data_IF_634197491560
#
_entry.id   IF_634197491560
#
_cell.length_a   1.000
_cell.length_b   1.000
_cell.length_c   1.000
_cell.angle_alpha   90.00
_cell.angle_beta   90.00
_cell.angle_gamma   90.00
#
_symmetry.space_group_name_H-M   'P 1'
#
loop_
_entity.id
_entity.type
_entity.pdbx_description
1 polymer ?
#
# COMPACT_ATOMS: atom_id res chain seq x y z
N UNK A 1 -25.39 9.17 -7.11
CA UNK A 1 -24.61 9.94 -7.95
C UNK A 1 -22.74 8.35 -7.54
N UNK A 2 -22.50 7.57 -8.66
CA UNK A 2 -21.49 7.07 -8.69
C UNK A 2 -20.16 7.92 -9.53
N UNK A 3 -19.12 7.87 -9.16
CA UNK A 3 -18.00 8.73 -9.70
C UNK A 3 -17.58 7.05 -10.03
N UNK A 4 -16.71 6.61 -11.41
CA UNK A 4 -16.02 6.05 -11.92
C UNK A 4 -15.44 6.22 -12.60
N UNK A 5 -13.53 6.04 -11.99
CA UNK A 5 -12.69 6.99 -12.29
C UNK A 5 -11.15 5.75 -12.72
N UNK A 6 -11.04 5.40 -13.79
CA UNK A 6 -9.92 4.72 -14.31
C UNK A 6 -9.45 5.21 -15.39
N UNK A 7 -7.47 5.39 -14.97
CA UNK A 7 -6.99 6.16 -16.28
C UNK A 7 -6.94 5.16 -17.95
N UNK A 8 -7.06 3.79 -17.22
CA UNK A 8 -6.73 2.65 -18.79
C UNK A 8 -8.25 2.67 -18.85
N UNK A 9 -9.32 2.96 -17.98
CA UNK A 9 -10.47 2.40 -18.86
C UNK A 9 -10.72 1.05 -18.67
N UNK A 10 -9.89 0.23 -17.85
CA UNK A 10 -9.81 -1.13 -18.25
C UNK A 10 -9.53 -1.71 -17.04
N UNK A 11 -9.67 -1.01 -15.71
CA UNK A 11 -9.52 -1.99 -14.44
C UNK A 11 -10.30 -2.78 -13.81
N UNK A 12 -9.82 -3.93 -13.82
CA UNK A 12 -10.47 -4.92 -13.42
C UNK A 12 -11.65 -4.46 -12.14
N UNK A 13 -11.37 -4.17 -11.24
CA UNK A 13 -12.44 -3.89 -10.23
C UNK A 13 -12.73 -2.54 -10.22
N UNK A 14 -12.47 -1.97 -11.30
CA UNK A 14 -13.43 -0.76 -11.43
C UNK A 14 -14.22 -1.18 -12.37
N UNK A 15 -14.76 -2.15 -13.60
CA UNK A 15 -15.13 -2.20 -14.28
C UNK A 15 -16.02 -3.48 -13.69
N UNK A 16 -15.64 -4.46 -12.76
CA UNK A 16 -16.60 -4.92 -12.03
C UNK A 16 -17.59 -4.50 -11.30
N UNK A 17 -16.79 -3.36 -10.39
CA UNK A 17 -17.92 -2.63 -9.27
C UNK A 17 -18.87 -1.76 -10.45
N UNK A 18 -17.91 -1.26 -11.75
CA UNK A 18 -19.44 -0.99 -12.83
C UNK A 18 -20.56 -1.71 -13.07
N UNK A 19 -20.46 -2.70 -13.73
CA UNK A 19 -21.10 -3.68 -14.03
C UNK A 19 -22.47 -3.94 -12.97
N UNK A 20 -22.19 -4.44 -11.77
CA UNK A 20 -22.53 -4.46 -10.68
C UNK A 20 -23.15 -3.08 -10.10
N UNK A 21 -22.95 -1.90 -10.10
CA UNK A 21 -23.70 -0.52 -9.81
C UNK A 21 -24.52 -0.12 -10.94
N UNK A 22 -24.22 -0.23 -12.20
CA UNK A 22 -24.68 0.05 -13.71
C UNK A 22 -26.19 -1.23 -13.03
N UNK A 23 -26.45 -2.16 -13.02
CA UNK A 23 -27.51 -3.06 -12.63
C UNK A 23 -28.30 -2.71 -11.75
N UNK A 24 -27.35 -2.35 -10.48
CA UNK A 24 -28.24 -1.77 -9.24
C UNK A 24 -29.21 -0.25 -9.61
N UNK A 25 -28.63 0.39 -10.54
CA UNK A 25 -28.67 1.67 -10.79
C UNK A 25 -29.78 1.64 -11.24
N UNK A 26 -30.79 0.83 -12.20
CA UNK A 26 -31.50 0.41 -13.21
C UNK A 26 -31.32 0.89 -14.36
N UNK A 27 -29.90 0.81 -14.76
CA UNK A 27 -29.06 1.21 -15.90
C UNK A 27 -29.46 2.51 -16.34
N UNK A 28 -29.41 3.44 -15.11
CA UNK A 28 -29.40 5.04 -15.29
C UNK A 28 -28.21 5.71 -15.68
N UNK A 29 -27.83 6.06 -16.66
CA UNK A 29 -26.38 6.77 -17.05
C UNK A 29 -26.38 8.35 -16.15
N UNK A 30 -27.80 8.70 -16.10
CA UNK A 30 -27.56 10.30 -15.51
C UNK A 30 -27.11 10.21 -13.89
N UNK A 31 -27.14 8.77 -13.22
CA UNK A 31 -26.63 8.39 -12.16
C UNK A 31 -24.63 8.79 -11.79
N UNK A 32 -24.02 8.40 -12.90
CA UNK A 32 -22.64 8.36 -12.93
C UNK A 32 -22.43 9.21 -13.89
N UNK A 33 -20.86 9.27 -13.49
CA UNK A 33 -19.53 10.37 -13.44
C UNK A 33 -18.09 9.29 -14.68
N UNK A 34 -17.84 9.99 -15.61
CA UNK A 34 -16.71 8.80 -15.93
C UNK A 34 -15.62 9.83 -15.75
N UNK A 35 -14.32 9.93 -15.09
CA UNK A 35 -12.69 10.13 -15.09
C UNK A 35 -12.11 9.16 -15.90
N UNK A 36 -11.59 9.80 -17.10
CA UNK A 36 -10.74 8.55 -17.43
C UNK A 36 -9.88 9.78 -18.69
N UNK A 37 -8.42 8.58 -19.46
CA UNK A 37 -8.11 9.57 -20.49
C UNK A 37 -8.93 9.12 -21.63
N UNK A 38 -8.94 9.97 -22.72
CA UNK A 38 -9.26 10.22 -24.12
C UNK A 38 -9.20 8.46 -24.41
N UNK A 39 -10.07 8.32 -25.71
CA UNK A 39 -10.26 6.72 -26.33
C UNK A 39 -10.23 5.72 -25.77
N UNK A 40 -10.40 5.44 -24.30
CA UNK A 40 -10.88 4.62 -23.83
C UNK A 40 -11.91 3.62 -23.70
N UNK A 41 -11.68 2.51 -23.48
CA UNK A 41 -13.45 1.74 -23.54
C UNK A 41 -14.64 2.40 -22.45
N UNK A 42 -13.96 3.00 -20.93
CA UNK A 42 -14.80 3.90 -20.00
C UNK A 42 -15.29 4.91 -20.42
N UNK A 43 -14.55 5.41 -21.60
CA UNK A 43 -15.43 6.66 -21.96
C UNK A 43 -16.15 6.51 -23.38
N UNK A 44 -15.73 5.15 -24.23
CA UNK A 44 -17.28 5.27 -24.85
C UNK A 44 -18.23 4.76 -23.94
N UNK A 45 -17.73 4.05 -23.34
CA UNK A 45 -18.98 3.20 -22.04
C UNK A 45 -20.16 4.72 -21.64
N UNK A 46 -19.22 5.78 -21.02
CA UNK A 46 -19.73 6.63 -20.60
C UNK A 46 -20.44 7.23 -21.85
N UNK A 47 -19.84 7.45 -22.87
CA UNK A 47 -20.95 8.17 -24.05
C UNK A 47 -22.07 7.01 -24.67
N UNK A 48 -22.03 6.00 -24.39
CA UNK A 48 -22.66 5.31 -25.09
C UNK A 48 -23.94 4.76 -24.05
N UNK A 49 -23.57 4.64 -22.62
CA UNK A 49 -24.57 4.51 -21.84
C UNK A 49 -25.10 6.36 -21.26
N UNK A 50 -25.07 7.09 -21.70
CA UNK A 50 -25.39 8.67 -21.44
C UNK A 50 -25.17 9.25 -19.91
N UNK A 51 -24.12 8.38 -19.93
CA UNK A 51 -23.62 9.22 -18.33
C UNK A 51 -23.62 10.59 -18.40
N UNK A 52 -23.62 11.09 -17.01
CA UNK A 52 -24.44 12.47 -16.44
C UNK A 52 -23.19 13.66 -17.03
N UNK A 53 -21.74 13.39 -16.76
CA UNK A 53 -20.45 13.86 -16.78
C UNK A 53 -19.53 13.04 -17.58
N UNK A 54 -18.48 13.49 -18.27
CA UNK A 54 -17.59 12.49 -19.04
C UNK A 54 -16.25 13.54 -18.62
N UNK A 55 -15.36 13.83 -17.81
CA UNK A 55 -14.21 14.28 -17.77
C UNK A 55 -13.24 13.48 -18.35
N UNK A 56 -12.09 14.09 -19.06
CA UNK A 56 -11.62 13.50 -20.38
C UNK A 56 -9.74 14.32 -19.51
N UNK A 57 -8.83 13.01 -18.73
CA UNK A 57 -8.00 13.45 -18.45
C UNK A 57 -6.68 13.73 -19.50
N UNK A 58 -5.69 14.86 -19.04
CA UNK A 58 -4.27 14.84 -20.18
C UNK A 58 -4.01 13.42 -19.93
N UNK A 59 -3.20 12.33 -21.02
CA UNK A 59 -2.62 11.04 -21.15
C UNK A 59 -1.60 11.10 -20.63
N UNK A 60 -0.70 12.49 -20.58
CA UNK A 60 0.71 12.67 -19.90
C UNK A 60 0.93 12.75 -18.40
N UNK A 61 -0.37 12.58 -17.82
CA UNK A 61 -0.34 12.53 -16.37
C UNK A 61 -0.31 11.74 -16.02
N UNK A 62 0.35 10.70 -15.06
CA UNK A 62 0.46 9.42 -14.68
C UNK A 62 -0.56 9.72 -13.67
N UNK A 63 -1.08 8.23 -12.98
CA UNK A 63 -1.91 7.97 -12.42
C UNK A 63 -1.95 8.38 -10.55
N UNK A 64 -0.59 8.39 -10.63
CA UNK A 64 -0.23 8.54 -8.82
C UNK A 64 -0.37 10.13 -8.72
N UNK A 65 0.10 10.58 -9.83
CA UNK A 65 0.46 12.06 -10.02
C UNK A 65 -0.80 13.31 -10.84
N UNK A 66 -1.69 12.32 -10.14
CA UNK A 66 -3.31 12.99 -10.70
C UNK A 66 -4.22 13.76 -9.62
N UNK A 67 -3.89 13.76 -8.25
CA UNK A 67 -4.12 14.34 -7.23
C UNK A 67 -4.97 15.72 -7.90
N UNK A 68 -3.96 16.74 -8.35
CA UNK A 68 -4.38 17.61 -8.82
C UNK A 68 -4.89 17.68 -10.27
N UNK A 69 -5.37 17.03 -11.02
CA UNK A 69 -5.90 16.88 -11.85
C UNK A 69 -8.01 16.71 -12.01
N UNK A 70 -8.37 16.05 -13.06
CA UNK A 70 -10.06 15.88 -12.72
C UNK A 70 -10.21 14.81 -11.46
N UNK A 71 -9.01 13.82 -11.77
CA UNK A 71 -9.17 12.60 -10.75
C UNK A 71 -9.40 13.32 -9.33
N UNK A 72 -8.98 14.36 -8.60
CA UNK A 72 -9.06 14.78 -7.32
C UNK A 72 -9.89 15.75 -7.66
N UNK A 73 -9.85 16.68 -8.49
CA UNK A 73 -10.76 17.85 -8.31
C UNK A 73 -12.41 17.51 -8.62
N UNK A 74 -12.17 16.55 -9.43
CA UNK A 74 -13.93 16.74 -9.70
C UNK A 74 -15.02 15.88 -8.39
N UNK A 75 -13.88 14.57 -7.38
CA UNK A 75 -14.42 14.85 -6.34
C UNK A 75 -15.16 15.62 -5.34
N UNK A 76 -13.23 16.84 -5.52
CA UNK A 76 -13.80 17.79 -4.51
C UNK A 76 -14.77 18.64 -4.81
N UNK A 77 -14.95 18.96 -6.44
CA UNK A 77 -15.93 19.79 -6.80
C UNK A 77 -17.44 19.29 -5.90
N UNK A 78 -17.35 18.20 -6.26
CA UNK A 78 -19.05 17.07 -5.70
C UNK A 78 -19.01 17.41 -3.97
N UNK A 79 -17.79 17.03 -3.62
CA UNK A 79 -17.94 17.51 -2.11
C UNK A 79 -18.33 18.98 -1.29
N UNK A 80 -18.12 20.05 -2.60
CA UNK A 80 -18.46 21.01 -2.04
C UNK A 80 -17.22 22.13 -2.06
N UNK A 81 -15.96 21.84 -2.33
CA UNK A 81 -14.75 22.63 -1.71
C UNK A 81 -14.61 23.37 -2.74
N UNK A 82 -13.86 24.45 -2.05
CA UNK A 82 -13.69 25.80 -3.06
C UNK A 82 -12.57 25.43 -3.53
N UNK A 83 -12.53 25.43 -4.95
CA UNK A 83 -11.54 25.28 -5.65
C UNK A 83 -10.68 26.02 -6.54
N UNK A 84 -11.39 27.44 -5.87
CA UNK A 84 -10.07 28.22 -6.07
C UNK A 84 -9.17 28.49 -5.28
N UNK A 85 -9.80 28.15 -3.84
CA UNK A 85 -8.90 28.13 -3.10
C UNK A 85 -7.62 26.92 -2.98
N UNK A 86 -8.46 26.11 -3.05
CA UNK A 86 -7.83 24.57 -3.32
C UNK A 86 -6.21 24.85 -4.40
N UNK A 87 -6.34 25.55 -5.71
CA UNK A 87 -6.06 25.89 -6.79
C UNK A 87 -4.74 26.91 -6.45
N UNK A 88 -5.08 27.98 -5.50
CA UNK A 88 -4.10 28.89 -4.89
C UNK A 88 -3.61 28.41 -4.08
N UNK A 89 -3.98 27.38 -3.28
CA UNK A 89 -2.45 26.95 -2.14
C UNK A 89 -1.63 25.78 -3.11
N UNK A 90 -2.17 25.08 -4.14
CA UNK A 90 -1.25 24.42 -4.91
C UNK A 90 -0.31 25.46 -6.13
N UNK A 91 -0.48 26.45 -6.46
CA UNK A 91 -0.14 27.68 -7.41
C UNK A 91 1.25 27.83 -6.21
N UNK A 92 0.61 28.08 -4.35
CA UNK A 92 1.83 28.85 -4.12
C UNK A 92 3.18 28.13 -4.12
N UNK A 93 2.67 26.34 -3.26
CA UNK A 93 3.80 25.85 -4.21
C UNK A 93 4.85 25.42 -4.96
N UNK A 94 3.75 25.70 -6.16
CA UNK A 94 4.35 25.60 -7.93
C UNK A 94 5.21 26.85 -7.60
N UNK A 95 5.22 28.17 -7.58
CA UNK A 95 5.44 29.17 -7.35
C UNK A 95 7.09 29.21 -6.05
N UNK A 96 6.65 28.57 -5.16
CA UNK A 96 7.93 28.18 -4.67
C UNK A 96 8.48 27.25 -4.90
N UNK A 97 8.56 26.64 -5.75
CA UNK A 97 9.32 25.53 -6.42
C UNK A 97 9.69 26.21 -7.70
N UNK A 98 9.83 27.19 -8.04
CA UNK A 98 10.14 27.55 -9.65
C UNK A 98 11.93 27.38 -9.52
N UNK A 99 12.12 27.25 -10.99
CA UNK A 99 13.55 26.85 -11.15
C UNK A 99 14.44 27.88 -10.71
N UNK A 100 14.04 29.26 -10.11
CA UNK A 100 14.48 30.64 -9.85
C UNK A 100 14.75 30.15 -8.40
N UNK A 101 14.32 29.56 -7.81
CA UNK A 101 14.57 29.39 -6.46
C UNK A 101 15.69 28.62 -5.72
N UNK A 102 16.80 28.67 -4.96
CA UNK A 102 18.28 28.31 -5.15
C UNK A 102 17.26 26.55 -4.25
N UNK A 103 17.98 25.51 -4.64
CA UNK A 103 18.04 24.50 -4.43
C UNK A 103 17.23 24.26 -2.83
N UNK A 104 18.33 25.09 -1.87
CA UNK A 104 18.01 24.31 -0.10
C UNK A 104 17.18 25.42 0.06
N UNK A 105 16.34 26.51 -0.33
CA UNK A 105 15.18 27.07 -0.55
C UNK A 105 13.57 26.10 -1.25
N UNK A 106 14.09 25.58 -1.99
CA UNK A 106 12.98 24.85 -3.22
C UNK A 106 12.21 23.85 -2.16
N UNK A 107 11.11 23.68 -2.08
CA UNK A 107 10.39 22.91 -0.95
C UNK A 107 10.73 21.50 -1.74
N UNK A 108 10.42 21.20 -2.92
CA UNK A 108 10.32 19.68 -3.41
C UNK A 108 12.27 19.16 -3.31
N UNK A 109 13.00 20.18 -4.08
CA UNK A 109 14.17 19.61 -4.51
C UNK A 109 14.71 19.11 -2.59
N UNK A 110 14.59 20.32 -1.64
CA UNK A 110 15.38 19.79 -0.45
C UNK A 110 14.21 18.61 0.21
N UNK A 111 13.12 18.37 0.20
CA UNK A 111 12.95 17.24 0.65
C UNK A 111 13.25 15.68 -0.33
N UNK A 112 12.79 15.73 -1.58
CA UNK A 112 13.43 14.73 -2.70
C UNK A 112 14.85 14.48 -2.41
N UNK A 113 15.64 15.22 -2.13
CA UNK A 113 17.10 15.48 -1.82
C UNK A 113 17.54 14.47 -0.48
N UNK A 114 16.46 14.92 0.83
CA UNK A 114 16.62 14.58 1.88
C UNK A 114 16.06 12.86 1.67
N UNK A 115 14.90 12.17 1.14
CA UNK A 115 15.01 11.07 0.78
C UNK A 115 15.81 10.42 -0.26
N UNK A 116 16.03 10.67 -1.27
CA UNK A 116 17.03 10.11 -1.78
C UNK A 116 18.26 9.61 -1.64
N UNK A 117 19.17 10.89 -0.74
CA UNK A 117 20.36 10.57 -0.06
C UNK A 117 20.41 9.87 1.45
N UNK A 118 19.81 10.10 2.13
CA UNK A 118 18.91 9.16 2.95
C UNK A 118 18.96 7.24 2.51
N UNK A 119 17.80 7.39 1.61
CA UNK A 119 17.88 5.82 0.98
C UNK A 119 19.39 5.83 0.40
N UNK A 120 20.12 6.59 -0.38
CA UNK A 120 22.00 5.92 -1.08
C UNK A 120 22.47 5.52 0.34
N UNK A 121 22.44 6.43 1.45
CA UNK A 121 23.07 5.45 2.82
C UNK A 121 22.11 4.55 3.77
N UNK A 122 21.62 3.79 3.03
CA UNK A 122 20.58 2.58 3.59
C UNK A 122 19.59 3.20 4.65
N UNK A 123 18.91 4.29 4.53
CA UNK A 123 17.85 4.80 5.33
C UNK A 123 16.66 4.74 4.18
N UNK A 124 16.07 3.70 3.95
CA UNK A 124 14.90 3.38 2.64
C UNK A 124 13.79 3.07 3.00
N UNK A 125 13.32 3.78 4.56
CA UNK A 125 11.95 3.57 4.99
C UNK A 125 11.90 5.07 5.25
N UNK A 126 10.56 5.17 4.33
CA UNK A 126 10.23 6.78 4.75
C UNK A 126 8.40 6.64 5.42
N UNK A 127 8.71 7.07 6.93
CA UNK A 127 7.69 6.99 7.95
C UNK A 127 6.99 8.45 7.50
N UNK A 128 5.64 8.38 7.66
CA UNK A 128 4.87 9.63 7.15
C UNK A 128 4.04 9.52 8.39
N UNK A 129 3.90 10.75 8.84
CA UNK A 129 2.90 10.74 9.67
C UNK A 129 2.05 12.16 9.70
N UNK A 130 0.73 12.36 10.13
CA UNK A 130 -0.26 13.83 9.35
C UNK A 130 -0.82 13.62 10.57
N UNK A 131 -0.95 14.71 11.01
CA UNK A 131 -2.62 15.07 12.04
C UNK A 131 -3.69 14.43 11.58
N UNK A 132 -4.39 14.38 12.74
CA UNK A 132 -5.90 13.56 12.47
C UNK A 132 -6.96 14.07 10.93
N UNK A 133 -6.35 15.52 10.84
CA UNK A 133 -7.21 16.11 9.54
C UNK A 133 -6.62 15.36 8.50
N UNK A 134 -5.51 15.09 8.32
CA UNK A 134 -4.43 14.74 7.34
C UNK A 134 -4.29 13.48 6.74
N UNK A 135 -4.36 12.22 7.83
CA UNK A 135 -4.42 11.03 8.36
C UNK A 135 -3.94 10.66 6.43
N UNK A 136 -5.04 10.84 6.06
CA UNK A 136 -5.35 10.19 4.76
C UNK A 136 -4.58 10.65 3.70
N UNK A 137 -3.63 11.35 4.14
CA UNK A 137 -2.15 11.46 3.02
C UNK A 137 -1.46 11.09 2.80
N UNK A 138 -0.94 10.06 4.06
CA UNK A 138 -0.56 8.85 4.31
C UNK A 138 -0.96 7.67 3.06
N UNK A 139 -2.07 7.84 2.87
CA UNK A 139 -2.09 6.83 1.97
C UNK A 139 -2.15 7.31 0.82
N UNK A 140 -2.35 8.17 0.24
CA UNK A 140 -1.54 9.21 -1.57
C UNK A 140 -0.28 8.80 -1.07
N UNK A 141 0.67 9.31 -0.35
CA UNK A 141 1.72 9.34 -0.50
C UNK A 141 2.73 7.91 -0.63
N UNK A 142 2.07 6.86 0.21
CA UNK A 142 2.22 5.67 0.09
C UNK A 142 2.60 5.29 -1.77
N UNK A 143 1.56 5.49 -2.46
CA UNK A 143 1.35 4.95 -3.63
C UNK A 143 2.44 5.88 -4.37
N UNK A 144 2.52 7.13 -4.44
CA UNK A 144 3.16 7.79 -5.09
C UNK A 144 4.96 7.53 -4.94
N UNK A 145 5.09 7.21 -3.05
CA UNK A 145 6.14 6.44 -3.11
C UNK A 145 7.13 5.46 -4.22
N UNK A 146 5.67 4.06 -3.45
CA UNK A 146 6.42 3.13 -3.53
C UNK A 146 6.46 2.54 -5.03
N UNK A 147 5.51 3.27 -5.91
CA UNK A 147 5.27 3.19 -7.85
C UNK A 147 6.57 3.53 -8.31
N UNK A 148 6.75 5.04 -7.80
CA UNK A 148 7.62 5.37 -8.07
C UNK A 148 9.17 5.59 -8.45
N UNK A 149 9.56 4.30 -6.91
CA UNK A 149 10.83 4.42 -6.44
C UNK A 149 11.11 3.11 -6.36
N UNK A 150 10.10 1.94 -5.86
CA UNK A 150 10.32 0.83 -5.88
C UNK A 150 10.46 0.08 -7.49
N UNK A 151 11.60 -0.18 -7.52
CA UNK A 151 11.83 -0.70 -9.05
C UNK A 151 13.47 -1.27 -9.01
N UNK A 152 13.55 -1.78 -9.94
CA UNK A 152 15.06 -2.00 -10.32
C UNK A 152 16.01 -2.83 -9.22
N UNK A 153 15.27 -3.24 -8.37
CA UNK A 153 15.82 -3.67 -6.93
C UNK A 153 16.58 -2.61 -6.07
N UNK A 154 15.58 -1.50 -5.94
CA UNK A 154 15.97 -0.63 -5.29
C UNK A 154 14.82 -0.04 -5.09
N UNK A 155 14.54 0.79 -3.62
CA UNK A 155 13.22 1.82 -3.44
C UNK A 155 13.30 1.91 -2.36
N UNK A 156 12.04 3.59 -2.12
CA UNK A 156 11.62 3.56 -0.55
C UNK A 156 10.99 2.79 -0.34
N UNK A 157 10.61 2.25 1.05
CA UNK A 157 9.66 2.06 1.53
C UNK A 157 8.91 2.77 2.82
N UNK A 158 7.52 3.12 1.71
CA UNK A 158 6.57 4.15 2.54
C UNK A 158 5.82 3.44 4.24
N UNK A 159 6.32 4.29 5.01
CA UNK A 159 5.49 3.05 6.17
C UNK A 159 4.54 4.46 7.19
N UNK A 160 3.18 3.45 6.10
CA UNK A 160 2.14 4.53 7.06
C UNK A 160 1.30 4.48 7.76
N UNK A 161 0.52 4.81 8.40
CA UNK A 161 -0.35 5.10 9.31
C UNK A 161 0.16 3.93 11.31
N UNK A 162 1.79 4.21 10.44
CA UNK A 162 1.87 3.59 12.42
C UNK A 162 1.88 4.59 13.12
N UNK A 163 2.06 4.40 14.07
CA UNK A 163 1.63 5.11 15.44
C UNK A 163 3.22 5.25 16.00
N UNK A 164 3.77 6.66 16.52
CA UNK A 164 4.95 7.06 16.57
C UNK A 164 4.91 7.01 18.09
N UNK A 165 6.06 5.93 18.77
CA UNK A 165 6.39 4.74 19.73
C UNK A 165 8.03 5.91 20.21
N UNK A 166 8.42 5.25 21.94
CA UNK A 166 9.93 5.53 22.15
C UNK A 166 10.82 4.97 20.77
N UNK A 167 11.80 6.15 20.63
CA UNK A 167 12.83 5.95 19.62
C UNK A 167 13.49 4.32 20.16
N UNK A 168 13.64 3.52 21.23
CA UNK A 168 14.53 2.28 21.27
C UNK A 168 13.47 1.59 20.12
N UNK A 169 12.38 1.59 19.76
CA UNK A 169 11.70 0.60 19.17
C UNK A 169 12.03 0.85 17.54
N UNK A 170 12.68 2.05 16.80
CA UNK A 170 13.09 2.38 15.69
C UNK A 170 15.03 2.35 16.01
N UNK A 171 15.46 1.66 14.69
CA UNK A 171 16.85 1.52 14.00
C UNK A 171 16.95 2.76 12.88
N UNK A 172 18.01 2.73 12.85
CA UNK A 172 18.92 3.92 11.72
C UNK A 172 18.32 3.79 10.52
N UNK A 173 17.26 3.27 9.94
CA UNK A 173 16.91 2.48 8.55
C UNK A 173 15.83 3.58 8.08
N UNK A 174 15.43 4.56 8.81
CA UNK A 174 14.30 5.58 8.13
C UNK A 174 14.65 7.12 8.04
N UNK A 175 13.51 7.73 7.56
CA UNK A 175 13.15 9.08 7.98
C UNK A 175 11.79 9.53 8.45
N UNK A 176 12.05 9.99 8.76
CA UNK A 176 10.67 10.69 9.81
C UNK A 176 10.03 12.06 8.83
N UNK A 177 9.12 11.50 8.09
CA UNK A 177 8.10 13.13 7.79
C UNK A 177 7.04 13.61 8.01
N UNK A 178 6.72 14.44 9.01
CA UNK A 178 5.55 15.06 9.91
C UNK A 178 5.04 16.13 9.11
N UNK A 179 3.57 15.72 8.49
CA UNK A 179 2.81 16.74 7.96
C UNK A 179 2.13 16.92 9.31
N UNK A 180 2.40 18.58 9.21
CA UNK A 180 1.46 19.00 10.80
C UNK A 180 0.61 20.54 10.31
N UNK A 181 -0.68 19.84 10.64
CA UNK A 181 -1.82 20.80 10.89
C UNK A 181 -1.93 21.55 12.27
N UNK A 182 -1.67 22.97 12.42
CA UNK A 182 -1.51 23.89 13.65
C UNK A 182 -2.60 23.76 14.72
N UNK A 183 -4.02 23.20 14.07
CA UNK A 183 -5.10 23.50 14.37
C UNK A 183 -5.90 22.61 14.82
N UNK A 184 -5.19 20.93 14.63
CA UNK A 184 -6.08 19.96 14.92
C UNK A 184 -5.57 19.06 16.34
N UNK A 185 -5.99 18.68 17.03
CA UNK A 185 -6.28 18.49 18.24
C UNK A 185 -5.38 17.43 19.13
N UNK A 186 -4.62 17.24 18.02
CA UNK A 186 -3.52 15.90 18.29
C UNK A 186 -1.82 16.40 18.11
N UNK A 187 -1.62 17.57 17.44
CA UNK A 187 -1.05 18.22 17.22
C UNK A 187 0.26 18.61 18.21
N UNK A 188 -0.46 19.13 19.60
CA UNK A 188 1.13 18.92 20.41
C UNK A 188 1.46 17.84 20.66
N UNK A 189 0.70 16.22 21.06
CA UNK A 189 1.10 14.81 21.24
C UNK A 189 2.26 14.93 20.32
N UNK A 190 1.79 15.00 18.77
CA UNK A 190 2.34 14.42 17.82
C UNK A 190 3.70 14.83 17.75
N UNK A 191 3.71 16.31 17.76
CA UNK A 191 5.21 16.98 17.94
C UNK A 191 6.25 16.61 18.55
N UNK A 192 5.29 16.43 19.98
CA UNK A 192 6.42 15.95 21.23
C UNK A 192 7.14 14.31 21.09
N UNK A 193 6.43 13.28 20.22
CA UNK A 193 6.69 12.23 19.96
C UNK A 193 7.86 12.30 18.98
N UNK A 194 7.04 13.05 17.53
CA UNK A 194 8.37 13.59 16.80
C UNK A 194 9.56 14.31 17.29
N UNK A 195 9.62 14.79 18.15
CA UNK A 195 11.03 15.38 18.75
C UNK A 195 11.30 14.56 19.62
N UNK A 196 11.16 14.21 20.31
CA UNK A 196 12.08 12.78 20.96
C UNK A 196 12.65 11.82 19.81
N UNK A 197 11.84 11.54 18.66
CA UNK A 197 12.77 10.69 17.61
C UNK A 197 14.19 11.10 17.39
N UNK A 198 14.00 13.08 17.08
CA UNK A 198 14.67 13.71 16.83
C UNK A 198 16.74 13.81 17.93
N UNK A 199 15.81 13.91 19.35
CA UNK A 199 16.35 14.12 20.20
C UNK A 199 17.35 12.65 20.30
N UNK A 200 16.95 11.41 19.97
CA UNK A 200 17.45 10.57 19.73
C UNK A 200 18.52 10.13 18.48
N UNK A 201 18.45 11.22 18.03
CA UNK A 201 19.30 11.00 16.46
C UNK A 201 18.45 10.84 15.32
N UNK A 202 17.66 10.55 14.79
CA UNK A 202 16.70 10.37 13.61
C UNK A 202 16.22 11.35 13.05
N UNK A 203 16.99 11.32 11.68
CA UNK A 203 16.57 12.24 10.90
C UNK A 203 15.16 12.68 10.94
N UNK A 204 14.73 13.84 10.85
CA UNK A 204 12.87 14.01 10.68
C UNK A 204 12.94 15.48 9.36
N UNK A 205 12.09 15.30 8.97
CA UNK A 205 11.14 16.74 8.26
C UNK A 205 9.94 16.77 8.86
N UNK A 206 9.65 18.22 9.25
CA UNK A 206 8.46 18.70 9.59
C UNK A 206 7.94 19.85 8.64
N UNK A 207 7.00 19.46 7.65
CA UNK A 207 5.75 20.28 6.97
C UNK A 207 5.07 20.68 7.51
N UNK A 208 5.25 22.47 7.28
CA UNK A 208 3.63 23.26 8.61
C UNK A 208 2.57 22.71 7.18
N UNK A 209 1.30 22.54 7.39
CA UNK A 209 0.51 22.56 6.76
C UNK A 209 -0.23 23.33 7.37
N UNK A 210 -0.44 24.81 6.99
CA UNK A 210 -1.05 26.24 7.99
C UNK A 210 -2.85 26.10 8.22
N UNK A 211 -3.78 25.21 7.07
CA UNK A 211 -4.95 25.02 6.88
C UNK A 211 -5.29 23.79 6.33
N UNK A 212 -6.54 23.03 5.77
CA UNK A 212 -6.63 21.74 5.26
C UNK A 212 -6.76 22.31 3.74
N UNK A 213 -7.08 23.68 2.94
CA UNK A 213 -6.84 23.65 1.92
C UNK A 213 -5.21 23.39 1.04
N UNK A 214 -4.28 23.78 2.11
CA UNK A 214 -3.19 23.90 1.95
C UNK A 214 -2.13 22.38 1.25
N UNK A 215 -3.03 21.37 1.74
CA UNK A 215 -2.92 19.58 1.15
C UNK A 215 -2.48 20.50 0.19
N UNK A 216 -3.45 20.77 -0.78
CA UNK A 216 -3.30 21.27 -2.45
C UNK A 216 -1.59 21.59 -2.86
N UNK A 217 -1.20 21.97 -2.04
CA UNK A 217 0.51 22.11 -2.14
C UNK A 217 1.43 20.73 -2.04
N UNK A 218 0.51 20.59 -0.53
CA UNK A 218 1.93 19.24 -0.35
C UNK A 218 1.76 18.44 -1.18
N UNK A 219 0.62 17.77 -2.40
CA UNK A 219 0.30 16.89 -3.38
C UNK A 219 1.44 16.99 -4.56
N UNK A 220 1.66 18.71 -4.87
CA UNK A 220 2.66 19.24 -5.79
C UNK A 220 4.44 18.74 -5.33
N UNK A 221 4.17 19.36 -3.90
CA UNK A 221 5.51 19.42 -2.95
C UNK A 221 6.63 17.82 -3.37
N UNK A 222 5.19 16.93 -2.84
CA UNK A 222 5.41 15.57 -2.91
C UNK A 222 5.62 15.01 -4.42
N UNK A 223 5.14 15.34 -5.13
CA UNK A 223 5.02 14.92 -6.68
C UNK A 223 6.48 15.05 -6.67
N UNK A 224 7.06 16.36 -7.38
CA UNK A 224 8.19 17.14 -7.39
C UNK A 224 9.35 16.39 -6.15
N UNK A 225 8.80 15.83 -4.70
CA UNK A 225 10.42 15.69 -4.12
C UNK A 225 10.74 13.81 -4.56
N UNK A 226 9.65 13.54 -5.21
CA UNK A 226 9.75 11.94 -5.35
C UNK A 226 10.32 12.06 -7.18
N UNK A 227 9.92 12.56 -7.98
CA UNK A 227 11.00 12.61 -9.19
C UNK A 227 12.72 13.24 -8.74
N UNK A 228 12.88 14.14 -7.79
CA UNK A 228 14.05 14.13 -7.23
C UNK A 228 14.71 13.00 -6.16
N UNK A 229 14.26 12.35 -5.51
CA UNK A 229 14.51 11.20 -5.25
C UNK A 229 15.10 9.92 -6.35
N UNK A 230 14.26 10.39 -7.13
CA UNK A 230 13.94 8.94 -8.20
C UNK A 230 15.40 9.20 -9.03
N UNK A 231 15.47 10.37 -8.92
CA UNK A 231 16.95 10.81 -9.93
C UNK A 231 18.05 10.22 -8.99
N UNK A 232 18.12 10.43 -8.27
CA UNK A 232 19.28 10.35 -7.72
C UNK A 232 19.43 8.46 -7.21
N UNK A 233 18.17 8.24 -6.78
CA UNK A 233 18.24 6.67 -6.99
C UNK A 233 18.50 6.01 -8.17
N UNK A 234 18.49 6.82 -9.62
CA UNK A 234 19.11 6.06 -10.73
C UNK A 234 17.76 5.62 -11.45
N UNK A 235 16.64 6.36 -10.96
CA UNK A 235 15.34 5.41 -11.53
C UNK A 235 14.27 6.44 -12.05
N UNK A 236 13.23 5.59 -12.94
CA UNK A 236 12.29 6.39 -13.92
C UNK A 236 10.80 6.65 -13.03
N UNK A 237 10.79 7.59 -12.27
CA UNK A 237 9.58 8.11 -11.44
C UNK A 237 8.20 7.79 -12.10
N UNK A 238 8.33 7.84 -13.59
CA UNK A 238 6.67 7.59 -14.44
C UNK A 238 5.89 6.55 -14.66
N UNK A 239 7.21 5.36 -14.77
CA UNK A 239 6.73 3.80 -15.04
C UNK A 239 6.58 2.99 -13.88
N UNK A 240 5.96 2.08 -14.43
CA UNK A 240 5.29 0.56 -13.18
C UNK A 240 5.65 -0.47 -14.03
N UNK A 241 6.37 -0.70 -14.70
CA UNK A 241 7.23 -2.28 -15.12
C UNK A 241 6.57 -3.36 -14.38
N UNK A 242 6.26 -3.77 -13.26
CA UNK A 242 6.11 -4.72 -12.67
C UNK A 242 4.64 -5.17 -12.23
N UNK A 243 4.04 -4.04 -12.52
CA UNK A 243 2.52 -3.85 -12.11
C UNK A 243 1.59 -4.79 -13.07
N UNK A 244 2.23 -5.28 -14.31
CA UNK A 244 1.17 -6.17 -15.26
C UNK A 244 1.87 -7.61 -14.70
N UNK A 245 2.39 -7.54 -14.70
CA UNK A 245 2.66 -9.63 -14.10
C UNK A 245 1.37 -10.07 -12.98
N UNK A 246 1.25 -9.14 -12.13
CA UNK A 246 0.44 -9.65 -11.10
C UNK A 246 -1.44 -9.55 -11.85
N UNK A 247 -1.45 -8.35 -12.84
CA UNK A 247 -2.43 -8.54 -13.88
C UNK A 247 -2.45 -9.41 -14.72
N UNK A 248 -1.77 -10.36 -15.09
CA UNK A 248 -1.84 -11.22 -15.49
C UNK A 248 -2.11 -12.41 -14.64
N UNK A 249 -0.83 -13.25 -13.81
CA UNK A 249 -1.51 -14.01 -12.79
C UNK A 249 -2.82 -13.96 -12.63
N UNK A 250 -3.50 -12.94 -12.21
CA UNK A 250 -4.74 -13.24 -11.65
C UNK A 250 -5.47 -13.59 -12.98
N UNK A 251 -5.22 -12.94 -14.01
CA UNK A 251 -5.84 -13.60 -15.48
C UNK A 251 -6.12 -14.66 -15.74
N UNK A 252 -4.43 -15.54 -15.38
CA UNK A 252 -4.33 -16.96 -15.90
C UNK A 252 -4.87 -17.67 -14.26
N UNK A 253 -5.32 -17.02 -13.34
CA UNK A 253 -6.42 -17.51 -12.19
C UNK A 253 -7.74 -17.67 -12.28
N UNK A 254 -8.21 -16.64 -12.95
CA UNK A 254 -9.13 -16.77 -13.33
C UNK A 254 -9.85 -17.59 -14.99
N UNK A 255 -8.70 -17.45 -15.78
CA UNK A 255 -9.61 -18.40 -16.78
C UNK A 255 -8.78 -20.21 -16.82
N UNK A 256 -8.34 -20.80 -15.52
CA UNK A 256 -8.11 -21.77 -14.86
C UNK A 256 -9.55 -22.47 -14.26
N UNK A 257 -9.60 -20.77 -13.22
CA UNK A 257 -11.30 -21.07 -12.36
C UNK A 257 -12.37 -21.50 -13.05
N UNK A 258 -12.57 -21.22 -14.48
CA UNK A 258 -13.53 -21.27 -14.99
C UNK A 258 -13.26 -22.36 -16.36
N UNK A 259 -12.26 -22.69 -16.74
CA UNK A 259 -12.33 -24.16 -17.25
C UNK A 259 -12.10 -25.57 -16.50
N UNK A 260 -11.79 -25.03 -14.97
CA UNK A 260 -11.77 -26.53 -13.92
C UNK A 260 -12.86 -26.50 -12.78
N UNK A 261 -13.60 -25.09 -12.42
CA UNK A 261 -14.66 -25.16 -11.85
C UNK A 261 -14.27 -24.70 -10.18
N UNK A 262 -12.50 -24.49 -10.24
CA UNK A 262 -12.28 -24.15 -8.90
C UNK A 262 -10.52 -23.62 -9.21
N UNK A 263 -10.12 -22.48 -8.06
CA UNK A 263 -9.04 -22.12 -8.12
C UNK A 263 -7.80 -23.13 -7.99
N UNK A 264 -6.70 -23.16 -8.76
CA UNK A 264 -5.40 -24.49 -8.20
C UNK A 264 -4.53 -23.70 -7.24
N UNK A 265 -5.31 -23.93 -5.51
CA UNK A 265 -5.08 -24.23 -4.92
C UNK A 265 -3.58 -25.35 -4.55
N UNK A 266 -2.40 -25.19 -3.87
CA UNK A 266 -1.45 -25.95 -3.82
C UNK A 266 -1.46 -26.45 -2.57
N UNK A 267 -0.82 -27.57 -2.07
CA UNK A 267 -1.34 -28.19 -0.64
C UNK A 267 -0.51 -27.39 0.25
N UNK A 268 -0.88 -26.91 1.08
CA UNK A 268 -0.60 -26.67 2.62
C UNK A 268 0.98 -26.85 3.14
N UNK A 269 1.60 -25.94 3.09
CA UNK A 269 2.99 -26.25 4.07
C UNK A 269 2.80 -26.92 5.78
N UNK A 270 2.13 -26.44 6.23
CA UNK A 270 1.45 -26.33 7.57
C UNK A 270 -0.15 -26.42 7.52
N UNK A 271 -1.01 -27.26 7.75
CA UNK A 271 -2.40 -27.90 7.30
C UNK A 271 -2.98 -27.44 9.39
N UNK A 272 -4.20 -27.14 9.05
CA UNK A 272 -4.85 -27.50 10.29
C UNK A 272 -5.88 -26.40 9.78
N UNK A 273 -6.60 -26.57 11.49
CA UNK A 273 -8.60 -25.86 11.32
C UNK A 273 -8.79 -24.49 11.19
N UNK A 274 -8.06 -23.96 11.83
CA UNK A 274 -7.50 -22.41 12.39
C UNK A 274 -6.70 -21.43 11.13
N UNK A 275 -5.88 -21.94 11.12
CA UNK A 275 -4.60 -21.64 10.05
C UNK A 275 -4.39 -22.17 9.24
N UNK A 276 -4.34 -22.40 7.68
CA UNK A 276 -3.03 -22.97 7.15
C UNK A 276 -2.10 -22.46 6.82
N UNK A 277 -0.78 -23.05 6.44
CA UNK A 277 0.04 -22.03 5.63
C UNK A 277 0.66 -22.50 5.02
N UNK A 278 0.50 -21.82 3.50
CA UNK A 278 1.01 -22.10 2.39
C UNK A 278 2.47 -21.66 1.74
N UNK A 279 3.43 -21.87 1.05
CA UNK A 279 4.50 -20.96 0.97
C UNK A 279 5.12 -21.98 -0.39
N UNK A 280 6.27 -21.53 -1.22
CA UNK A 280 6.83 -21.75 -1.95
C UNK A 280 8.23 -23.05 -1.65
N UNK A 281 8.74 -24.05 -2.44
CA UNK A 281 9.81 -24.61 -1.33
C UNK A 281 11.29 -24.08 -1.89
N UNK A 282 11.12 -22.76 -2.14
CA UNK A 282 12.58 -21.69 -2.41
C UNK A 282 11.99 -21.17 -0.65
N UNK A 283 10.97 -20.62 -0.37
CA UNK A 283 10.76 -20.35 1.11
C UNK A 283 11.11 -20.82 2.07
N UNK A 284 10.46 -22.53 2.22
CA UNK A 284 10.16 -23.31 2.94
C UNK A 284 11.86 -23.84 3.14
N UNK A 285 12.75 -24.15 2.65
CA UNK A 285 13.88 -24.92 2.91
C UNK A 285 14.65 -24.27 3.87
N UNK A 286 14.78 -22.87 3.75
CA UNK A 286 15.39 -21.79 4.85
C UNK A 286 14.81 -21.94 5.98
N UNK A 287 13.22 -21.92 6.36
CA UNK A 287 12.74 -22.06 7.17
C UNK A 287 12.72 -23.11 8.23
N UNK A 288 12.40 -24.66 7.70
CA UNK A 288 12.69 -25.71 8.09
C UNK A 288 14.16 -25.92 8.56
N UNK A 289 15.15 -25.40 7.69
CA UNK A 289 16.83 -25.21 8.87
C UNK A 289 16.84 -24.64 9.69
N UNK A 290 15.86 -23.59 9.82
CA UNK A 290 15.88 -22.78 10.64
C UNK A 290 15.18 -23.08 11.79
N UNK A 291 14.02 -24.39 11.90
CA UNK A 291 12.97 -24.56 12.60
C UNK A 291 14.42 -25.83 13.32
N UNK A 292 14.94 -26.10 12.56
CA UNK A 292 16.47 -27.47 12.88
C UNK A 292 16.70 -26.60 14.01
N UNK A 293 17.60 -25.61 13.37
CA UNK A 293 18.53 -25.28 13.88
C UNK A 293 18.38 -24.37 15.67
N UNK A 294 17.41 -24.10 15.71
CA UNK A 294 16.55 -23.13 16.95
C UNK A 294 15.67 -24.53 17.51
N UNK A 295 15.56 -25.41 17.34
CA UNK A 295 14.36 -26.52 18.19
C UNK A 295 12.99 -25.94 17.96
N UNK A 296 12.59 -25.37 16.88
CA UNK A 296 11.03 -25.43 16.53
C UNK A 296 10.55 -26.41 16.08
N UNK A 297 9.37 -26.79 15.93
CA UNK A 297 8.66 -27.80 15.54
C UNK A 297 8.26 -27.10 14.13
N UNK A 298 8.70 -27.73 13.09
CA UNK A 298 8.59 -27.38 11.50
C UNK A 298 6.83 -28.20 11.47
N UNK A 299 6.33 -28.30 12.38
CA UNK A 299 4.73 -29.06 11.89
C UNK A 299 3.85 -28.04 13.04
N UNK A 300 4.52 -26.99 13.58
CA UNK A 300 3.66 -25.79 14.79
C UNK A 300 3.56 -24.92 13.41
N UNK A 301 2.31 -24.74 13.04
CA UNK A 301 1.94 -22.92 12.53
C UNK A 301 2.70 -21.86 13.31
N UNK A 302 2.53 -21.66 14.60
CA UNK A 302 2.81 -20.77 15.75
C UNK A 302 4.69 -20.65 15.26
N UNK A 303 5.42 -21.64 15.22
CA UNK A 303 6.68 -21.98 15.44
C UNK A 303 7.40 -21.36 13.60
N UNK A 304 6.64 -22.12 12.74
CA UNK A 304 7.04 -21.46 11.57
C UNK A 304 7.14 -20.07 10.93
N UNK A 305 5.68 -19.32 11.98
CA UNK A 305 5.77 -17.88 11.50
C UNK A 305 6.96 -17.66 12.32
N UNK A 306 7.13 -18.13 13.60
CA UNK A 306 8.27 -17.20 14.67
C UNK A 306 9.70 -17.28 14.28
N UNK A 307 9.73 -18.36 13.06
CA UNK A 307 11.10 -19.06 12.11
C UNK A 307 11.46 -17.63 11.19
N UNK A 308 9.85 -17.59 10.18
CA UNK A 308 10.18 -16.12 9.50
C UNK A 308 10.68 -14.76 10.41
N UNK A 309 9.55 -14.76 11.65
CA UNK A 309 10.00 -13.54 11.98
C UNK A 309 10.99 -13.06 12.70
N UNK A 310 11.93 -14.39 13.28
CA UNK A 310 13.03 -14.39 14.06
C UNK A 310 14.39 -14.08 12.45
N UNK A 311 13.99 -14.92 11.28
CA UNK A 311 14.93 -15.14 10.29
C UNK A 311 15.46 -13.72 9.61
N UNK A 312 14.81 -12.08 10.14
CA UNK A 312 14.68 -11.16 9.58
C UNK A 312 16.15 -10.49 9.88
N UNK A 313 16.79 -9.86 8.85
CA UNK A 313 18.01 -9.14 8.85
C UNK A 313 18.21 -7.71 8.75
N UNK A 314 18.97 -7.44 8.94
CA UNK A 314 19.56 -5.60 8.93
C UNK A 314 19.34 -4.96 7.23
N UNK A 315 17.80 -3.96 7.58
CA UNK A 315 17.16 -3.33 6.09
C UNK A 315 16.26 -4.32 6.17
N UNK A 316 15.53 -5.50 6.59
CA UNK A 316 14.44 -6.02 6.33
C UNK A 316 13.32 -5.36 6.82
N UNK A 317 11.94 -5.22 6.43
CA UNK A 317 10.68 -4.88 6.25
C UNK A 317 9.38 -6.25 6.25
N UNK A 318 8.83 -5.55 7.13
CA UNK A 318 7.37 -6.55 7.09
C UNK A 318 6.24 -6.12 6.04
N UNK A 319 5.45 -6.27 5.25
CA UNK A 319 4.35 -6.53 4.56
C UNK A 319 2.92 -7.50 5.09
N UNK A 320 1.99 -6.48 5.85
CA UNK A 320 0.91 -7.60 6.11
C UNK A 320 0.23 -7.03 5.17
N UNK A 321 0.23 -8.28 4.20
CA UNK A 321 -0.63 -7.92 2.87
C UNK A 321 -2.64 -8.64 2.85
N UNK A 322 -3.31 -7.77 3.50
CA UNK A 322 -4.73 -8.51 3.63
C UNK A 322 -5.98 -8.78 2.78
N UNK A 323 -6.41 -9.74 2.44
CA UNK A 323 -7.60 -9.98 1.50
C UNK A 323 -9.04 -10.38 2.02
N UNK A 324 -9.66 -9.36 2.78
CA UNK A 324 -10.81 -9.59 3.37
C UNK A 324 -11.31 -8.62 4.23
N UNK A 325 -12.54 -7.98 4.22
CA UNK A 325 -12.82 -7.03 4.57
C UNK A 325 -12.31 -6.72 6.16
N UNK A 326 -12.06 -5.36 6.38
CA UNK A 326 -11.29 -5.17 7.85
C UNK A 326 -12.55 -4.98 8.80
N UNK A 327 -12.69 -5.13 9.56
CA UNK A 327 -13.64 -4.07 10.93
C UNK A 327 -13.28 -3.64 11.55
N UNK A 328 -13.08 -2.59 12.94
CA UNK A 328 -12.72 -2.24 14.00
C UNK A 328 -12.10 -2.95 15.01
N UNK A 329 -12.72 -4.22 14.64
CA UNK A 329 -11.71 -4.97 15.55
C UNK A 329 -10.39 -5.65 15.08
N UNK A 330 -10.68 -6.07 13.41
CA UNK A 330 -9.43 -6.42 12.66
C UNK A 330 -8.36 -5.41 12.34
N UNK A 331 -9.14 -4.35 12.27
CA UNK A 331 -8.10 -2.85 12.37
C UNK A 331 -6.96 -2.63 13.35
N UNK A 332 -8.19 -2.74 14.65
CA UNK A 332 -7.06 -2.65 16.21
C UNK A 332 -6.01 -4.33 16.08
N UNK A 333 -6.54 -5.10 15.67
CA UNK A 333 -5.73 -6.52 15.86
C UNK A 333 -4.14 -5.94 14.77
N UNK A 334 -4.61 -5.90 14.19
CA UNK A 334 -3.50 -5.51 12.64
C UNK A 334 -2.22 -4.87 13.33
N UNK A 335 -2.95 -3.72 14.00
CA UNK A 335 -2.46 -2.74 14.63
C UNK A 335 -1.53 -3.08 15.86
N UNK A 336 -2.16 -4.01 16.92
CA UNK A 336 -1.36 -4.56 17.76
C UNK A 336 -0.22 -5.72 17.02
N UNK A 337 -0.74 -6.45 15.82
CA UNK A 337 0.48 -7.26 15.26
C UNK A 337 1.65 -6.08 14.93
N UNK A 338 1.01 -4.87 14.16
CA UNK A 338 1.94 -4.18 13.40
C UNK A 338 3.23 -3.87 14.43
N UNK A 339 2.87 -2.85 15.49
CA UNK A 339 3.38 -2.45 16.38
C UNK A 339 4.48 -3.58 17.26
N UNK A 340 3.90 -4.62 17.64
CA UNK A 340 4.67 -6.03 18.40
C UNK A 340 5.88 -6.01 17.22
N UNK A 341 5.12 -6.61 15.89
CA UNK A 341 6.50 -7.10 15.23
C UNK A 341 7.61 -5.79 14.92
N UNK A 342 7.21 -5.06 15.07
CA UNK A 342 7.93 -3.69 14.95
C UNK A 342 9.09 -3.85 15.74
N UNK A 343 8.16 -3.92 17.83
CA UNK A 343 8.67 -3.29 18.84
C UNK A 343 9.95 -4.66 19.25
N UNK A 344 9.83 -5.94 18.77
CA UNK A 344 10.32 -7.12 18.86
C UNK A 344 11.73 -6.80 17.69
N UNK A 345 11.54 -6.93 16.64
CA UNK A 345 12.21 -7.23 15.83
C UNK A 345 12.84 -5.64 15.18
N UNK A 346 12.80 -4.86 15.49
CA UNK A 346 13.00 -3.27 14.99
C UNK A 346 12.84 -3.09 13.87
N UNK A 347 12.18 -4.11 13.51
CA UNK A 347 11.63 -3.54 11.37
C UNK A 347 10.66 -3.15 11.13
N UNK A 348 10.23 -2.27 10.26
CA UNK A 348 9.44 -1.24 9.60
C UNK A 348 8.56 -2.70 9.51
N UNK A 349 7.18 -2.37 9.44
CA UNK A 349 5.89 -2.98 9.14
C UNK A 349 5.36 -2.45 8.22
N UNK A 350 4.52 -2.79 7.09
CA UNK A 350 3.47 -2.22 6.64
C UNK A 350 2.09 -2.73 6.45
N UNK A 351 1.05 -2.31 5.82
CA UNK A 351 -0.38 -3.46 6.10
C UNK A 351 -0.92 -2.90 4.90
N UNK A 352 -1.21 -3.34 3.92
CA UNK A 352 -1.98 -3.28 2.70
C UNK A 352 -3.25 -4.09 2.49
N UNK A 353 -4.46 -3.65 2.39
CA UNK A 353 -5.92 -4.16 1.99
C UNK A 353 -6.04 -4.43 0.28
N UNK A 354 -5.48 -5.46 0.05
CA UNK A 354 -5.93 -6.02 -1.42
C UNK A 354 -7.45 -5.88 -2.10
N UNK A 355 -7.48 -5.53 -2.97
CA UNK A 355 -6.92 -5.52 -4.07
C UNK A 355 -6.12 -3.83 -4.21
N UNK A 356 -6.43 -3.23 -3.31
CA UNK A 356 -5.91 -1.62 -3.38
C UNK A 356 -4.26 -1.77 -3.49
N UNK A 357 -3.56 -1.96 -2.53
CA UNK A 357 -2.53 -1.86 -2.23
C UNK A 357 -1.48 -2.91 -3.81
N UNK A 358 -1.95 -3.61 -5.01
CA UNK A 358 -1.66 -4.08 -5.96
C UNK A 358 -1.27 -2.99 -6.90
N UNK A 359 -2.79 -1.84 -6.84
CA UNK A 359 -1.77 -0.78 -7.73
C UNK A 359 -1.24 0.41 -6.65
N UNK A 360 -0.33 0.22 -5.46
CA UNK A 360 -0.21 1.26 -5.07
C UNK A 360 1.78 0.43 -4.58
N UNK A 361 1.49 -0.74 -3.60
CA UNK A 361 3.07 -0.76 -3.13
C UNK A 361 3.14 -2.48 -3.83
N UNK A 362 2.51 -3.15 -4.67
CA UNK A 362 2.68 -3.73 -5.51
C UNK A 362 4.02 -3.39 -5.94
N UNK A 363 3.98 -2.68 -6.99
CA UNK A 363 5.47 -2.64 -7.58
C UNK A 363 6.47 -2.52 -6.84
N UNK A 364 6.56 -1.75 -5.78
CA UNK A 364 7.63 -2.22 -4.72
C UNK A 364 7.91 -3.71 -4.55
N UNK A 365 6.74 -4.02 -3.78
CA UNK A 365 6.70 -5.97 -3.27
C UNK A 365 7.52 -6.49 -4.50
N UNK A 366 7.47 -6.60 -5.65
CA UNK A 366 7.81 -7.12 -6.77
C UNK A 366 9.39 -6.14 -7.67
N UNK A 367 9.16 -4.89 -7.92
CA UNK A 367 10.49 -4.53 -8.51
C UNK A 367 11.74 -4.21 -7.69
N UNK A 368 10.65 -3.54 -6.29
CA UNK A 368 12.22 -3.38 -5.37
C UNK A 368 13.31 -3.93 -5.13
N UNK A 369 14.14 -3.60 -3.47
CA UNK A 369 15.00 -4.44 -2.81
C UNK A 369 14.51 -5.92 -2.40
N UNK A 370 15.22 -6.85 -2.41
CA UNK A 370 14.93 -7.94 -1.94
C UNK A 370 14.73 -7.90 -0.36
N UNK A 371 14.34 -7.20 0.31
CA UNK A 371 14.47 -7.43 1.49
C UNK A 371 13.03 -6.76 2.44
N UNK A 372 12.19 -7.25 1.48
CA UNK A 372 10.76 -7.48 2.02
C UNK A 372 10.57 -9.10 2.79
N UNK A 373 9.58 -9.36 3.83
CA UNK A 373 9.15 -10.57 4.60
C UNK A 373 7.20 -10.33 3.91
N UNK A 374 6.76 -11.18 3.73
CA UNK A 374 5.45 -11.17 2.85
C UNK A 374 4.41 -12.07 4.24
N UNK A 375 3.81 -11.57 4.80
CA UNK A 375 2.41 -12.12 5.27
C UNK A 375 1.08 -12.05 4.59
N UNK A 376 0.87 -12.84 3.47
CA UNK A 376 -0.72 -12.88 3.41
C UNK A 376 -1.49 -13.46 3.58
N UNK A 377 -2.41 -12.29 4.42
CA UNK A 377 -3.60 -12.91 5.22
C UNK A 377 -4.91 -12.87 3.97
N UNK A 378 -5.10 -14.44 4.21
CA UNK A 378 -6.23 -14.56 3.26
C UNK A 378 -7.65 -15.23 3.99
N UNK A 379 -8.63 -15.15 4.06
CA UNK A 379 -10.26 -15.51 4.31
C UNK A 379 -10.89 -15.81 3.99
N UNK A 380 -12.09 -16.64 4.12
CA UNK A 380 -13.15 -17.02 3.01
C UNK A 380 -14.34 -15.54 3.03
N UNK A 381 -14.67 -15.16 1.54
CA UNK A 381 -15.86 -14.28 1.67
C UNK A 381 -17.17 -14.84 2.18
N UNK A 382 -17.37 -14.09 3.48
CA UNK A 382 -18.63 -14.12 3.78
C UNK A 382 -19.76 -14.09 2.84
N UNK A 383 -20.16 -13.30 1.84
CA UNK A 383 -20.97 -13.13 1.14
C UNK A 383 -20.43 -13.08 0.12
N UNK A 384 -20.36 -13.75 -0.91
CA UNK A 384 -19.80 -13.67 -2.89
C UNK A 384 -21.16 -13.21 -3.24
N UNK A 385 -21.09 -12.15 -4.40
CA UNK A 385 -21.52 -11.33 -4.90
C UNK A 385 -21.09 -11.71 -6.84
N UNK A 386 -22.34 -12.13 -7.77
CA UNK A 386 -22.40 -12.36 -8.74
C UNK A 386 -21.65 -10.71 -9.68
N UNK A 387 -20.90 -10.62 -10.52
CA UNK A 387 -20.47 -9.51 -10.97
C UNK A 387 -21.42 -9.91 -12.36
N UNK A 388 -21.97 -8.94 -13.01
CA UNK A 388 -22.73 -9.16 -14.08
C UNK A 388 -22.11 -9.07 -15.33
N UNK A 389 -22.62 -10.28 -16.56
CA UNK A 389 -21.56 -10.07 -17.75
C UNK A 389 -20.25 -11.06 -17.54
N UNK A 390 -19.77 -11.34 -16.33
CA UNK A 390 -18.94 -12.40 -15.78
C UNK A 390 -18.73 -13.50 -15.96
N UNK A 391 -17.78 -14.62 -15.82
CA UNK A 391 -18.35 -15.90 -15.55
C UNK A 391 -17.60 -16.91 -13.90
N UNK A 392 -17.47 -14.96 -13.19
CA UNK A 392 -16.80 -15.44 -12.07
C UNK A 392 -17.36 -13.76 -11.06
N UNK A 393 -17.44 -14.43 -9.80
CA UNK A 393 -17.73 -13.09 -8.72
C UNK A 393 -17.21 -12.28 -8.28
N UNK A 394 -17.36 -11.56 -7.62
CA UNK A 394 -16.36 -11.01 -6.91
C UNK A 394 -15.64 -11.46 -5.69
N UNK A 395 -16.14 -12.58 -5.15
CA UNK A 395 -15.31 -13.47 -3.97
C UNK A 395 -13.93 -14.17 -5.10
N UNK A 396 -14.89 -14.79 -6.12
CA UNK A 396 -13.49 -15.70 -7.19
C UNK A 396 -12.48 -14.43 -7.83
N UNK A 397 -12.59 -13.46 -7.59
CA UNK A 397 -12.08 -12.33 -8.83
C UNK A 397 -10.80 -11.74 -7.26
N UNK A 398 -11.30 -11.42 -5.90
CA UNK A 398 -10.53 -11.58 -4.98
C UNK A 398 -9.59 -12.27 -4.88
N UNK A 399 -10.04 -13.57 -4.45
CA UNK A 399 -9.07 -14.95 -3.92
C UNK A 399 -8.09 -14.85 -5.51
N UNK A 400 -8.91 -14.83 -6.82
CA UNK A 400 -7.72 -14.85 -7.97
C UNK A 400 -6.44 -14.08 -7.55
N UNK A 401 -6.57 -12.74 -7.21
CA UNK A 401 -5.98 -12.12 -6.85
C UNK A 401 -4.79 -11.95 -5.96
N UNK A 402 -5.81 -12.39 -4.83
CA UNK A 402 -4.49 -12.92 -4.14
C UNK A 402 -3.42 -14.32 -4.38
N UNK A 403 -3.97 -15.11 -4.88
CA UNK A 403 -3.44 -16.31 -5.53
C UNK A 403 -2.60 -15.86 -6.27
N UNK A 404 -2.78 -14.79 -7.68
CA UNK A 404 -2.04 -14.13 -8.48
C UNK A 404 -0.34 -12.64 -7.83
N UNK A 405 -0.95 -12.81 -6.65
CA UNK A 405 -0.30 -11.48 -5.78
C UNK A 405 1.43 -13.20 -5.17
N UNK A 406 0.59 -13.80 -4.77
CA UNK A 406 1.55 -14.88 -4.07
C UNK A 406 2.72 -15.35 -5.12
N UNK A 407 1.73 -15.75 -6.18
CA UNK A 407 2.79 -16.28 -7.06
C UNK A 407 3.78 -15.57 -7.62
N UNK A 408 3.12 -14.29 -7.89
CA UNK A 408 3.83 -13.36 -8.46
C UNK A 408 5.49 -12.90 -7.48
N UNK A 409 4.68 -12.77 -6.33
CA UNK A 409 5.93 -12.83 -5.13
C UNK A 409 6.56 -13.77 -5.50
N UNK A 410 6.71 -15.17 -4.80
CA UNK A 410 7.50 -16.28 -5.38
C UNK A 410 8.52 -16.35 -6.17
N UNK A 411 7.58 -16.03 -7.44
CA UNK A 411 8.50 -15.80 -8.95
C UNK A 411 9.67 -15.01 -8.56
N UNK A 412 9.53 -13.64 -8.22
CA UNK A 412 10.27 -12.98 -7.64
C UNK A 412 11.46 -13.52 -6.22
N UNK A 413 10.95 -14.45 -6.00
CA UNK A 413 12.22 -14.90 -5.16
C UNK A 413 11.79 -14.21 -4.14
N UNK A 414 10.96 -13.43 -3.31
CA UNK A 414 10.42 -12.83 -2.50
C UNK A 414 10.04 -13.96 -1.08
N UNK A 415 10.45 -13.56 -0.02
CA UNK A 415 9.91 -14.43 1.34
C UNK A 415 8.65 -14.28 1.41
N UNK A 416 7.94 -14.94 1.01
CA UNK A 416 6.05 -14.93 0.86
C UNK A 416 5.41 -16.39 1.86
N UNK A 417 4.77 -16.33 2.99
CA UNK A 417 4.24 -16.85 3.65
C UNK A 417 2.64 -16.62 3.35
N UNK A 418 2.19 -17.25 2.57
CA UNK A 418 0.24 -16.97 3.54
C UNK A 418 -0.22 -17.79 4.20
N UNK A 419 -1.19 -17.22 5.00
CA UNK A 419 -1.73 -17.49 5.79
C UNK A 419 -3.20 -17.57 5.46
N UNK A 420 -4.28 -18.82 5.45
CA UNK A 420 -5.15 -18.43 4.80
C UNK A 420 -5.89 -19.07 6.62
N UNK A 421 -7.27 -18.37 6.64
CA UNK A 421 -7.34 -18.39 7.95
C UNK A 421 -9.06 -19.02 7.26
N UNK A 422 -9.19 -20.07 7.87
CA UNK A 422 -10.47 -20.80 8.42
C UNK A 422 -11.22 -20.31 9.08
N UNK A 423 -10.70 -20.63 10.14
CA UNK A 423 -11.85 -20.00 11.02
C UNK A 423 -11.98 -18.07 11.21
N UNK A 424 -12.96 -17.81 12.19
CA UNK A 424 -13.13 -16.19 12.42
C UNK A 424 -11.46 -15.84 12.03
N UNK A 425 -11.55 -14.53 11.60
CA UNK A 425 -10.16 -14.03 11.35
C UNK A 425 -9.44 -13.54 12.88
N UNK A 426 -10.46 -12.86 14.12
CA UNK A 426 -9.30 -12.94 15.00
C UNK A 426 -8.78 -14.13 15.61
N UNK A 427 -9.23 -15.46 15.50
CA UNK A 427 -8.60 -15.86 15.93
C UNK A 427 -7.33 -16.52 14.59
N UNK A 428 -7.44 -15.93 13.48
CA UNK A 428 -5.95 -15.90 12.33
C UNK A 428 -5.34 -14.82 12.79
N UNK A 429 -5.60 -14.18 13.20
CA UNK A 429 -4.20 -13.03 13.82
C UNK A 429 -3.79 -12.75 14.99
N UNK A 430 -4.82 -13.83 15.80
CA UNK A 430 -3.96 -14.56 17.44
C UNK A 430 -3.19 -15.41 16.93
N UNK A 431 -3.11 -16.38 16.04
CA UNK A 431 -2.02 -17.05 15.86
C UNK A 431 -0.95 -16.40 15.21
N UNK A 432 -0.73 -15.21 14.80
CA UNK A 432 0.14 -14.26 14.36
C UNK A 432 0.50 -13.34 15.70
N UNK A 433 -0.30 -12.95 16.42
CA UNK A 433 0.14 -12.63 17.69
C UNK A 433 1.19 -13.66 18.52
N UNK A 434 0.70 -14.62 18.65
CA UNK A 434 1.37 -15.86 18.77
C UNK A 434 2.70 -16.16 18.66
N UNK A 435 3.02 -16.23 17.27
CA UNK A 435 4.42 -16.07 16.81
C UNK A 435 5.15 -15.08 17.08
N UNK A 436 4.60 -13.40 16.82
CA UNK A 436 5.48 -12.79 17.72
C UNK A 436 6.01 -12.81 19.31
N UNK A 437 4.92 -13.27 20.01
CA UNK A 437 5.19 -13.33 21.42
C UNK A 437 6.29 -14.57 21.59
N UNK A 438 6.13 -15.51 20.65
CA UNK A 438 6.84 -16.92 20.40
C UNK A 438 8.83 -16.26 20.93
N UNK A 439 8.81 -15.20 19.54
CA UNK A 439 10.10 -14.69 19.60
C UNK A 439 10.46 -13.83 20.83
N UNK A 440 9.33 -12.92 21.39
CA UNK A 440 10.09 -12.09 22.21
C UNK A 440 10.40 -13.12 23.36
N UNK A 441 9.70 -13.75 23.40
CA UNK A 441 10.03 -15.07 25.28
C UNK A 441 11.55 -15.36 24.98
N UNK A 442 11.38 -15.93 23.69
CA UNK A 442 12.83 -15.88 23.25
C UNK A 442 14.16 -15.57 23.32
N UNK A 443 13.87 -14.36 22.66
CA UNK A 443 15.15 -12.86 22.98
C UNK A 443 15.15 -12.45 24.71
N UNK A 444 14.40 -13.17 25.19
CA UNK A 444 14.48 -12.20 26.72
C UNK A 444 14.76 -13.58 27.74
N UNK A 445 15.64 -14.78 27.00
CA UNK A 445 16.01 -15.73 27.57
C UNK A 445 17.77 -16.04 27.30
#
# INVERSE_FOLDING_TARGET
LFIFSSKSGTTVETMSLYAYFWQQSGENGAQFIAITDADTELAKLAEENNFSELYLNPTDIGGRYSALSYFGMVPAAVMGLDLDELWKQAKLMIDASHENIPGHYHPGISLGAYIGALAKEGRDKLSVYATQSLVHFGDWAEQLIAESLGKAGKGVIPVVGEEIDSPQYYVSDRLFVFLHEMDDPDSEEMRKRIGALREAGHPRATLRVPDKYAIAGEFFRWEFATAVAAYLLELNPFDEPNVSEAKQATQEMLDYQQAHGALPIASPLVGGTTVQLYSDEKTVAPLREMCRSHGYDPNSRTEVLAAQIAGTHAGDYFALLCYFTPNETIYRMLHEVRTRLRNVTKRAVTVGFGPRYLHSTGQLHKGGSNNGVYFLLTANTETDVEIPGKPYSFGTLFHAQAEGDLLTLQKHGRRALRLDIESDLEDGLQKLLDAVQFVEERRFR
#
